data_IF_398810077203
#
_entry.id   IF_398810077203
#
_cell.length_a   1.000
_cell.length_b   1.000
_cell.length_c   1.000
_cell.angle_alpha   90.00
_cell.angle_beta   90.00
_cell.angle_gamma   90.00
#
_symmetry.space_group_name_H-M   'P 1'
#
loop_
_entity.id
_entity.type
_entity.pdbx_description
1 polymer ?
#
# COMPACT_ATOMS: atom_id res chain seq x y z
N UNK A 1 -2.50 19.12 -18.93
CA UNK A 1 -3.61 18.28 -18.97
C UNK A 1 -4.56 17.86 -18.25
N UNK A 2 -5.49 17.40 -18.09
CA UNK A 2 -6.51 17.02 -17.80
C UNK A 2 -6.78 15.73 -16.90
N UNK A 3 -6.78 15.47 -15.56
CA UNK A 3 -6.07 14.05 -15.22
C UNK A 3 -7.20 13.90 -14.33
N UNK A 4 -7.76 12.67 -14.51
CA UNK A 4 -8.86 12.20 -13.49
C UNK A 4 -7.57 11.07 -12.90
N UNK A 5 -7.78 11.00 -10.98
CA UNK A 5 -6.94 9.58 -10.65
C UNK A 5 -8.06 9.61 -10.24
N UNK A 6 -9.03 8.36 -9.94
CA UNK A 6 -10.08 7.52 -9.21
C UNK A 6 -9.10 6.44 -8.48
N UNK A 7 -9.68 6.59 -7.35
CA UNK A 7 -9.88 5.20 -6.37
C UNK A 7 -11.41 4.61 -5.95
N UNK A 8 -11.41 3.49 -5.34
CA UNK A 8 -12.32 2.62 -4.95
C UNK A 8 -12.19 2.24 -3.43
N UNK A 9 -11.43 3.50 -2.70
CA UNK A 9 -11.18 3.26 -1.66
C UNK A 9 -11.60 5.12 -1.12
N UNK A 10 -11.41 4.95 0.42
CA UNK A 10 -11.89 6.05 0.89
C UNK A 10 -10.86 6.95 1.17
N UNK A 11 -11.23 8.43 0.35
CA UNK A 11 -10.36 9.42 0.96
C UNK A 11 -10.66 10.35 2.34
N UNK A 12 -9.53 11.03 2.94
CA UNK A 12 -10.11 11.36 4.22
C UNK A 12 -9.28 10.89 5.36
N UNK A 13 -9.24 12.08 6.30
CA UNK A 13 -8.19 12.30 6.98
C UNK A 13 -7.30 10.76 7.66
N UNK A 14 -8.69 9.80 7.56
CA UNK A 14 -7.55 8.65 7.79
C UNK A 14 -7.74 7.26 6.16
N UNK A 15 -7.08 6.86 6.10
CA UNK A 15 -6.74 6.51 4.61
C UNK A 15 -6.39 5.03 4.31
N UNK A 16 -7.04 4.32 3.93
CA UNK A 16 -5.88 2.88 3.25
C UNK A 16 -5.15 3.03 2.14
N UNK A 17 -3.62 2.31 2.27
CA UNK A 17 -2.75 2.04 1.26
C UNK A 17 -3.18 3.10 -0.13
N UNK A 18 -3.87 2.31 -0.65
CA UNK A 18 -4.88 2.48 -2.07
C UNK A 18 -4.87 4.04 -1.73
N UNK A 19 -5.85 4.55 -1.13
CA UNK A 19 -6.04 6.05 -1.20
C UNK A 19 -5.58 7.23 -1.03
N UNK A 20 -4.37 6.91 -0.40
CA UNK A 20 -3.11 7.40 -0.03
C UNK A 20 -2.16 7.47 -0.76
N UNK A 21 -2.53 6.59 -1.92
CA UNK A 21 -1.18 6.23 -3.29
C UNK A 21 -2.37 6.96 -4.18
N UNK A 22 -3.37 6.82 -4.34
CA UNK A 22 -4.58 8.18 -5.16
C UNK A 22 -4.64 9.47 -4.89
N UNK A 23 -4.48 9.42 -3.37
CA UNK A 23 -3.96 11.17 -3.24
C UNK A 23 -2.99 11.66 -3.40
N UNK A 24 -2.14 11.01 -3.18
CA UNK A 24 -0.72 11.93 -3.40
C UNK A 24 -0.13 11.69 -4.51
N UNK A 25 -0.79 10.80 -5.55
CA UNK A 25 -0.16 10.78 -7.27
C UNK A 25 -1.45 12.09 -7.74
N UNK A 26 -2.56 12.48 -7.25
CA UNK A 26 -2.87 13.42 -7.51
C UNK A 26 -2.41 14.84 -6.79
N UNK A 27 -1.50 14.96 -6.04
CA UNK A 27 -1.22 15.80 -5.53
C UNK A 27 0.02 16.22 -6.63
N UNK A 28 0.77 15.39 -6.92
CA UNK A 28 2.11 15.77 -7.61
C UNK A 28 1.77 15.84 -8.73
N UNK A 29 0.72 15.34 -9.53
CA UNK A 29 0.20 15.77 -10.63
C UNK A 29 -0.08 17.01 -11.06
N UNK A 30 -0.85 17.43 -9.97
CA UNK A 30 -1.73 18.98 -9.99
C UNK A 30 -0.37 19.94 -9.35
N UNK A 31 0.51 19.69 -8.54
CA UNK A 31 1.72 20.60 -8.34
C UNK A 31 2.58 20.52 -9.93
N UNK A 32 2.86 19.62 -10.59
CA UNK A 32 3.60 19.76 -11.81
C UNK A 32 2.54 20.18 -13.20
N UNK A 33 1.39 21.28 -12.81
CA UNK A 33 1.05 21.88 -13.57
C UNK A 33 -0.63 21.33 -14.42
N UNK A 34 -1.03 20.32 -14.16
CA UNK A 34 -1.70 19.41 -14.29
C UNK A 34 -3.38 20.02 -13.76
N UNK A 35 -4.23 20.45 -14.38
CA UNK A 35 -5.29 19.68 -14.02
C UNK A 35 -6.24 18.98 -13.48
N UNK A 36 -6.32 18.49 -12.25
CA UNK A 36 -6.36 17.00 -11.54
C UNK A 36 -7.78 17.10 -10.66
N UNK A 37 -8.57 16.04 -11.00
CA UNK A 37 -9.47 15.48 -10.24
C UNK A 37 -9.27 14.15 -9.18
N UNK A 38 -9.76 14.10 -8.23
CA UNK A 38 -9.57 12.64 -7.66
C UNK A 38 -10.86 12.17 -7.36
N UNK A 39 -11.28 11.15 -7.98
CA UNK A 39 -12.78 10.37 -7.63
C UNK A 39 -12.46 9.12 -6.76
N UNK A 40 -12.90 9.48 -5.63
CA UNK A 40 -12.92 8.41 -4.48
C UNK A 40 -14.40 8.16 -3.82
N UNK A 41 -14.71 7.39 -3.00
CA UNK A 41 -15.73 7.54 -1.79
C UNK A 41 -15.01 8.35 -0.44
N UNK A 42 -15.91 9.89 -0.01
CA UNK A 42 -15.57 9.91 1.08
C UNK A 42 -15.47 11.34 1.43
N UNK A 43 -15.33 11.76 2.61
CA UNK A 43 -15.65 12.94 3.29
C UNK A 43 -14.95 14.49 2.96
N UNK A 44 -13.91 14.28 2.25
CA UNK A 44 -13.11 15.41 1.76
C UNK A 44 -11.02 14.70 1.78
N UNK A 45 -10.32 15.93 1.59
CA UNK A 45 -9.10 15.82 1.28
C UNK A 45 -8.48 15.44 3.03
N UNK A 46 -7.63 15.29 3.31
CA UNK A 46 -6.60 15.08 4.41
C UNK A 46 -6.25 16.55 5.02
N UNK A 47 -6.45 17.65 3.97
CA UNK A 47 -5.91 19.03 4.39
C UNK A 47 -7.08 19.77 3.59
N UNK A 48 -6.92 21.27 3.68
CA UNK A 48 -6.80 22.59 2.48
C UNK A 48 -6.58 22.47 1.44
N UNK A 49 -5.06 21.53 1.32
CA UNK A 49 -4.83 22.11 0.17
C UNK A 49 -4.32 20.14 -0.52
N UNK A 50 -5.37 20.28 -1.55
CA UNK A 50 -4.91 18.96 -1.96
C UNK A 50 -5.98 19.10 -3.52
N UNK A 51 -5.86 18.20 -4.10
CA UNK A 51 -6.30 18.03 -5.56
C UNK A 51 -8.78 17.62 -5.31
N UNK A 52 -9.20 18.49 -6.63
CA UNK A 52 -10.61 18.46 -6.32
C UNK A 52 -10.94 17.23 -6.30
N UNK A 53 -11.53 16.92 -4.95
CA UNK A 53 -12.36 15.83 -4.69
C UNK A 53 -13.79 15.42 -5.10
N UNK A 54 -13.80 14.43 -5.97
CA UNK A 54 -15.48 14.64 -6.54
C UNK A 54 -16.14 13.05 -6.30
N UNK A 55 -16.93 12.67 -6.21
CA UNK A 55 -17.93 11.54 -5.72
C UNK A 55 -17.71 10.85 -7.41
N UNK A 56 -18.41 11.54 -8.35
CA UNK A 56 -18.70 10.50 -9.60
C UNK A 56 -17.29 11.24 -10.66
N UNK A 57 -16.58 10.35 -11.20
CA UNK A 57 -15.50 10.66 -11.89
C UNK A 57 -15.99 10.96 -13.24
N UNK A 58 -15.21 12.32 -13.60
CA UNK A 58 -15.89 12.52 -15.43
C UNK A 58 -15.40 12.55 -16.19
N UNK A 59 -15.72 10.95 -16.17
CA UNK A 59 -14.89 10.39 -17.71
C UNK A 59 -14.46 11.03 -19.12
N UNK A 60 -15.47 11.65 -19.42
CA UNK A 60 -15.62 12.44 -20.73
C UNK A 60 -14.56 13.67 -20.36
N UNK A 61 -14.41 14.42 -19.39
CA UNK A 61 -13.93 15.62 -18.90
C UNK A 61 -12.53 15.16 -18.78
N UNK A 62 -11.62 14.17 -18.47
CA UNK A 62 -10.32 13.55 -18.58
C UNK A 62 -9.47 13.17 -20.35
N UNK A 63 -8.64 13.58 -19.95
CA UNK A 63 -7.66 13.16 -21.14
C UNK A 63 -6.73 12.35 -20.59
N UNK A 64 -6.46 11.97 -19.72
CA UNK A 64 -5.54 10.96 -19.07
C UNK A 64 -6.48 10.06 -17.73
N UNK A 65 -6.52 9.28 -17.75
CA UNK A 65 -6.94 8.24 -16.24
C UNK A 65 -6.27 7.38 -15.57
N UNK A 66 -5.73 7.71 -14.49
CA UNK A 66 -4.59 6.85 -13.21
C UNK A 66 -5.63 6.38 -12.42
N UNK A 67 -5.60 4.90 -12.58
CA UNK A 67 -6.51 4.22 -11.62
C UNK A 67 -6.26 2.93 -11.87
N UNK A 68 -6.59 2.02 -10.56
CA UNK A 68 -6.81 0.69 -10.27
C UNK A 68 -7.07 0.05 -11.45
N UNK A 69 -6.47 -1.38 -11.83
CA UNK A 69 -7.44 -1.86 -13.07
C UNK A 69 -8.73 -2.71 -12.85
N UNK A 70 -8.42 -3.18 -11.11
CA UNK A 70 -9.03 -3.85 -10.69
C UNK A 70 -10.69 -3.08 -10.48
N UNK A 71 -10.99 -1.92 -10.37
CA UNK A 71 -11.94 -1.34 -9.82
C UNK A 71 -12.39 0.11 -11.10
N UNK A 72 -11.82 -0.02 -12.39
CA UNK A 72 -12.24 0.29 -14.03
C UNK A 72 -13.27 -0.15 -14.11
N UNK A 73 -14.57 1.10 -14.04
CA UNK A 73 -15.84 0.66 -14.95
C UNK A 73 -15.79 0.27 -16.48
N UNK A 74 -17.02 -0.56 -17.24
CA UNK A 74 -16.69 -0.59 -18.42
C UNK A 74 -16.42 0.85 -19.25
N UNK A 75 -16.47 2.01 -19.13
CA UNK A 75 -16.69 3.21 -19.12
C UNK A 75 -15.43 3.76 -19.69
N UNK A 76 -14.71 3.20 -18.41
CA UNK A 76 -13.29 3.79 -18.48
C UNK A 76 -12.38 3.19 -19.68
N UNK A 77 -12.86 1.59 -20.27
CA UNK A 77 -12.39 1.03 -21.12
C UNK A 77 -12.46 1.44 -22.78
N UNK A 78 -13.73 2.41 -22.20
CA UNK A 78 -14.15 2.86 -24.15
C UNK A 78 -14.33 4.26 -24.34
N UNK A 79 -13.68 5.08 -23.24
CA UNK A 79 -13.44 6.48 -23.19
C UNK A 79 -12.24 6.91 -24.11
N UNK A 80 -11.93 7.71 -25.11
CA UNK A 80 -10.64 8.51 -25.36
C UNK A 80 -9.39 8.71 -24.71
N UNK A 81 -9.44 9.00 -23.15
CA UNK A 81 -8.25 9.43 -22.86
C UNK A 81 -7.10 8.49 -22.39
N UNK A 82 -6.22 8.66 -22.11
CA UNK A 82 -5.20 7.97 -22.03
C UNK A 82 -5.45 7.24 -20.69
N UNK A 83 -5.67 5.59 -20.82
CA UNK A 83 -5.99 4.95 -19.56
C UNK A 83 -4.39 4.34 -19.09
N UNK A 84 -4.13 5.09 -17.57
CA UNK A 84 -2.72 4.41 -16.97
C UNK A 84 -3.25 3.49 -15.87
N UNK A 85 -3.05 2.54 -16.10
CA UNK A 85 -3.49 1.42 -14.59
C UNK A 85 -2.16 1.73 -13.71
N UNK A 86 -3.02 1.79 -12.60
CA UNK A 86 -2.11 1.71 -11.16
C UNK A 86 -2.03 0.10 -11.15
N UNK A 87 -1.13 -0.01 -11.62
CA UNK A 87 -1.23 -2.15 -11.65
C UNK A 87 -0.17 -2.71 -9.84
N UNK A 88 0.26 -1.52 -8.90
CA UNK A 88 1.06 -1.84 -7.85
C UNK A 88 0.73 -2.21 -6.83
N UNK A 89 -0.73 -2.91 -6.37
CA UNK A 89 -1.89 -3.38 -5.81
C UNK A 89 -1.93 -4.83 -6.50
N UNK A 90 -1.50 -5.73 -5.64
CA UNK A 90 -1.29 -7.50 -6.35
C UNK A 90 -2.65 -8.11 -5.93
N UNK A 91 -3.67 -7.62 -6.19
CA UNK A 91 -5.28 -7.92 -5.73
C UNK A 91 -5.61 -9.52 -5.92
N UNK A 92 -4.73 -10.32 -7.08
CA UNK A 92 -5.06 -11.60 -7.54
C UNK A 92 -4.41 -12.65 -6.42
N UNK A 93 -3.03 -11.74 -5.95
CA UNK A 93 -2.45 -12.74 -4.65
C UNK A 93 -2.78 -12.29 -3.75
N UNK A 94 -3.25 -11.24 -3.35
CA UNK A 94 -3.52 -11.00 -1.73
C UNK A 94 -5.26 -11.63 -1.77
N UNK A 95 -5.77 -11.71 -2.84
CA UNK A 95 -7.17 -12.78 -2.87
C UNK A 95 -6.89 -14.12 -2.85
N UNK A 96 -5.78 -14.54 -3.51
CA UNK A 96 -5.28 -16.11 -3.87
C UNK A 96 -4.76 -16.32 -2.14
N UNK A 97 -4.19 -15.83 -1.18
CA UNK A 97 -3.59 -15.76 -0.15
C UNK A 97 -4.66 -15.85 1.33
N UNK A 98 -5.93 -15.38 1.00
CA UNK A 98 -7.05 -15.14 1.67
C UNK A 98 -7.42 -16.33 2.30
N UNK A 99 -8.28 -16.87 3.08
CA UNK A 99 -9.07 -18.26 3.21
C UNK A 99 -10.54 -17.97 1.82
N UNK A 100 -10.54 -19.20 1.59
CA UNK A 100 -11.36 -19.47 0.64
C UNK A 100 -13.02 -19.33 0.63
N UNK A 101 -13.46 -18.03 0.36
CA UNK A 101 -14.77 -18.28 0.04
C UNK A 101 -15.58 -17.71 -1.53
N UNK A 102 -17.02 -18.60 -2.08
CA UNK A 102 -17.11 -18.31 -2.97
C UNK A 102 -17.31 -16.68 -3.38
N UNK A 103 -17.73 -15.84 -2.58
CA UNK A 103 -17.17 -14.21 -3.03
C UNK A 103 -16.19 -14.23 -3.68
N UNK A 104 -15.14 -14.74 -2.23
CA UNK A 104 -13.21 -14.31 -2.90
C UNK A 104 -13.44 -15.07 -3.98
N UNK A 105 -13.70 -16.07 -4.22
CA UNK A 105 -13.41 -16.88 -5.84
C UNK A 105 -14.49 -16.18 -7.06
N UNK A 106 -15.12 -15.67 -6.69
CA UNK A 106 -16.50 -14.50 -7.37
C UNK A 106 -15.50 -13.29 -7.82
N UNK A 107 -14.84 -12.70 -6.64
CA UNK A 107 -13.93 -11.30 -6.80
C UNK A 107 -12.40 -11.66 -7.60
N UNK A 108 -12.41 -12.20 -7.39
CA UNK A 108 -10.72 -12.97 -8.26
C UNK A 108 -10.91 -13.41 -9.72
N UNK A 109 -12.11 -14.25 -9.91
CA UNK A 109 -12.53 -14.24 -11.32
C UNK A 109 -12.72 -12.85 -12.21
N UNK A 110 -13.29 -11.92 -11.31
CA UNK A 110 -14.15 -10.19 -11.98
C UNK A 110 -12.48 -10.00 -12.02
N UNK A 111 -11.56 -9.98 -11.14
CA UNK A 111 -10.44 -9.10 -11.22
C UNK A 111 -9.50 -9.73 -12.47
N UNK A 112 -9.13 -11.16 -12.62
CA UNK A 112 -8.49 -11.63 -13.51
C UNK A 112 -9.25 -11.75 -14.73
N UNK A 113 -10.42 -11.60 -15.24
CA UNK A 113 -11.68 -10.94 -16.64
C UNK A 113 -10.75 -9.83 -16.57
N UNK A 114 -10.38 -9.16 -16.30
CA UNK A 114 -9.98 -7.82 -16.98
C UNK A 114 -8.71 -7.59 -16.87
N UNK A 115 -7.71 -8.48 -17.07
CA UNK A 115 -6.44 -8.33 -17.34
C UNK A 115 -6.06 -8.55 -19.14
N UNK A 116 -7.48 -8.84 -19.96
CA UNK A 116 -7.10 -8.67 -21.16
C UNK A 116 -7.86 -7.39 -21.73
N UNK A 117 -8.59 -6.83 -21.02
CA UNK A 117 -9.23 -5.70 -21.01
C UNK A 117 -8.19 -4.49 -20.71
N UNK A 118 -7.40 -4.86 -20.07
CA UNK A 118 -6.27 -3.74 -19.75
C UNK A 118 -5.21 -4.07 -20.70
N UNK A 119 -4.71 -5.11 -21.00
CA UNK A 119 -3.57 -5.31 -22.03
C UNK A 119 -4.31 -4.83 -23.61
N UNK A 120 -5.42 -5.01 -23.95
CA UNK A 120 -6.60 -4.30 -24.95
C UNK A 120 -6.44 -2.87 -25.42
N UNK A 121 -6.33 -2.04 -24.03
CA UNK A 121 -6.90 -0.81 -23.40
C UNK A 121 -5.62 0.20 -22.94
N UNK A 122 -4.88 -0.70 -22.19
CA UNK A 122 -4.43 0.63 -21.48
C UNK A 122 -2.99 1.24 -22.27
N UNK A 123 -2.88 2.43 -22.05
CA UNK A 123 -1.66 3.19 -22.66
C UNK A 123 -0.07 2.93 -21.84
N UNK A 124 -0.04 2.94 -20.33
CA UNK A 124 0.25 2.32 -19.95
C UNK A 124 0.36 1.50 -18.70
N UNK A 125 1.22 1.14 -17.59
CA UNK A 125 1.02 0.21 -16.52
C UNK A 125 1.92 0.53 -15.07
N UNK A 126 1.22 1.26 -14.14
CA UNK A 126 2.15 1.88 -12.98
C UNK A 126 3.00 0.19 -11.99
N UNK A 127 3.90 0.36 -11.61
CA UNK A 127 4.21 -0.63 -11.21
C UNK A 127 5.09 -0.43 -9.81
N UNK A 128 5.35 -1.29 -8.85
CA UNK A 128 6.32 -0.70 -7.75
C UNK A 128 7.59 -1.43 -7.49
N UNK A 129 8.28 -2.27 -8.87
CA UNK A 129 9.55 -2.48 -8.82
C UNK A 129 9.81 -3.82 -9.74
N UNK A 130 10.98 -4.46 -9.91
CA UNK A 130 11.44 -5.49 -10.65
C UNK A 130 10.24 -7.08 -10.87
N UNK A 131 9.63 -6.81 -9.64
CA UNK A 131 8.93 -8.43 -10.03
C UNK A 131 7.38 -8.21 -10.32
N UNK A 132 7.13 -7.17 -9.95
CA UNK A 132 5.52 -6.39 -10.38
C UNK A 132 5.75 -6.28 -12.27
N UNK A 133 7.48 -5.62 -12.47
CA UNK A 133 7.64 -5.42 -14.08
C UNK A 133 7.35 -6.95 -14.68
N UNK A 134 8.61 -8.01 -13.89
CA UNK A 134 7.80 -9.62 -14.86
C UNK A 134 6.46 -10.03 -14.43
N UNK A 135 5.97 -9.75 -13.62
CA UNK A 135 4.41 -10.13 -13.25
C UNK A 135 3.79 -9.80 -14.70
N UNK A 136 3.34 -8.55 -14.38
CA UNK A 136 2.78 -7.25 -15.49
C UNK A 136 3.47 -7.82 -17.22
N UNK A 137 4.17 -8.12 -17.22
CA UNK A 137 4.76 -8.58 -18.69
C UNK A 137 4.46 -9.90 -19.27
N UNK A 138 4.29 -10.98 -17.85
CA UNK A 138 3.94 -12.07 -18.57
C UNK A 138 2.05 -12.06 -18.87
N UNK A 139 1.09 -11.02 -17.42
CA UNK A 139 -0.11 -10.82 -17.88
C UNK A 139 -0.25 -10.23 -19.38
N UNK A 140 0.31 -9.73 -20.01
CA UNK A 140 -0.19 -8.93 -20.83
C UNK A 140 1.05 -9.32 -22.05
N UNK A 141 0.95 -10.50 -22.39
CA UNK A 141 1.67 -11.01 -23.46
C UNK A 141 0.56 -10.90 -24.74
N UNK A 142 1.12 -11.07 -25.65
CA UNK A 142 1.06 -10.27 -27.17
C UNK A 142 1.09 -8.75 -27.04
N UNK A 143 0.73 -8.09 -26.21
CA UNK A 143 1.08 -6.97 -26.31
C UNK A 143 2.34 -5.87 -26.00
N UNK A 144 3.36 -6.09 -27.37
CA UNK A 144 4.50 -5.34 -27.50
C UNK A 144 4.83 -3.98 -27.05
N UNK A 145 5.67 -3.83 -26.19
CA UNK A 145 5.77 -2.10 -26.61
C UNK A 145 4.67 -1.44 -25.77
N UNK A 146 3.88 -2.13 -24.36
CA UNK A 146 3.21 -1.35 -23.57
C UNK A 146 4.10 -0.67 -22.49
N UNK A 147 4.18 0.42 -22.30
CA UNK A 147 5.18 0.87 -20.92
C UNK A 147 4.85 0.49 -19.96
N UNK A 148 5.70 -0.06 -19.35
CA UNK A 148 5.63 -0.28 -17.64
C UNK A 148 6.51 0.79 -16.94
N UNK A 149 5.47 1.44 -16.33
CA UNK A 149 6.36 2.71 -16.14
C UNK A 149 6.57 2.42 -14.12
N UNK A 150 7.86 2.12 -13.60
CA UNK A 150 8.02 1.96 -12.48
C UNK A 150 7.68 3.04 -11.45
N UNK A 151 6.85 3.58 -10.87
CA UNK A 151 6.45 4.27 -10.06
C UNK A 151 5.69 3.52 -8.66
N UNK A 152 6.80 3.49 -7.80
CA UNK A 152 6.64 2.76 -6.57
C UNK A 152 5.89 3.63 -5.73
N UNK A 153 6.12 3.28 -4.33
CA UNK A 153 4.87 4.26 -3.54
C UNK A 153 6.24 5.07 -2.79
N UNK A 154 5.44 6.44 -2.31
CA UNK A 154 6.46 7.50 -1.99
C UNK A 154 6.38 8.42 -0.71
N UNK A 155 7.00 8.93 -0.34
CA UNK A 155 7.29 9.76 1.00
C UNK A 155 6.97 11.27 0.94
N UNK A 156 6.71 11.64 2.16
CA UNK A 156 6.27 13.79 1.61
C UNK A 156 8.15 13.72 1.54
N UNK A 157 7.47 14.95 0.84
CA UNK A 157 9.03 15.80 1.22
C UNK A 157 10.05 16.44 1.97
N UNK A 158 9.03 16.54 3.03
CA UNK A 158 9.25 17.25 4.16
C UNK A 158 9.58 16.10 5.15
N UNK A 159 10.48 16.32 6.19
CA UNK A 159 10.91 15.43 7.42
C UNK A 159 9.42 15.49 8.20
N UNK A 160 9.39 14.47 8.86
CA UNK A 160 8.45 14.19 9.71
C UNK A 160 8.42 15.50 10.81
N UNK A 161 7.26 15.89 11.29
CA UNK A 161 7.37 16.73 12.66
C UNK A 161 7.97 16.05 13.94
N UNK A 162 8.63 16.43 14.48
CA UNK A 162 9.71 15.95 15.73
C UNK A 162 8.53 15.45 16.98
N UNK A 163 7.57 15.51 16.99
CA UNK A 163 6.89 15.31 18.13
C UNK A 163 6.19 14.12 18.47
N UNK A 164 6.54 13.69 19.45
CA UNK A 164 5.76 12.01 19.79
C UNK A 164 4.14 12.04 20.76
N UNK A 165 3.91 11.45 20.25
CA UNK A 165 2.54 10.87 21.32
C UNK A 165 2.49 10.18 21.69
N UNK A 166 1.57 10.22 23.00
CA UNK A 166 1.51 8.74 23.68
C UNK A 166 0.86 7.79 22.90
N UNK A 167 1.05 6.54 23.57
CA UNK A 167 0.51 5.41 22.96
C UNK A 167 -0.01 4.84 24.53
N UNK A 168 -1.55 4.93 24.43
CA UNK A 168 -2.42 4.53 25.40
C UNK A 168 -1.90 2.79 25.85
N UNK A 169 -1.97 2.48 27.08
CA UNK A 169 -1.45 1.33 27.34
C UNK A 169 -0.06 1.17 27.25
N UNK A 170 1.17 2.38 27.04
CA UNK A 170 2.84 1.87 26.64
C UNK A 170 3.07 2.69 27.96
N UNK A 171 3.63 2.27 28.93
CA UNK A 171 4.64 2.99 29.66
C UNK A 171 5.52 4.30 29.16
N UNK A 172 6.23 5.00 29.62
CA UNK A 172 6.88 6.20 28.83
C UNK A 172 8.05 5.91 28.43
N UNK A 173 8.94 4.47 29.81
CA UNK A 173 10.17 4.14 29.68
C UNK A 173 10.40 2.98 28.88
N UNK A 174 9.34 2.17 28.21
CA UNK A 174 8.83 1.22 27.70
C UNK A 174 9.21 1.49 26.11
N UNK A 175 9.99 0.49 25.23
CA UNK A 175 10.39 0.62 24.17
C UNK A 175 9.11 0.41 23.25
N UNK A 176 9.04 0.57 22.28
CA UNK A 176 8.16 0.47 20.92
C UNK A 176 8.55 -0.37 20.31
N UNK A 177 8.34 -1.27 19.98
CA UNK A 177 8.46 -2.07 18.53
C UNK A 177 6.76 -2.19 18.00
N UNK A 178 6.73 -1.22 16.81
CA UNK A 178 5.43 -0.88 16.15
C UNK A 178 4.94 -1.76 15.11
N UNK A 179 4.12 -2.68 15.10
CA UNK A 179 3.60 -3.12 13.72
C UNK A 179 2.60 -2.07 13.14
N UNK A 180 3.04 -1.37 11.58
CA UNK A 180 2.59 -0.67 11.61
C UNK A 180 1.50 -0.66 9.81
N UNK A 181 -0.08 -0.21 10.85
CA UNK A 181 -1.16 -0.26 9.69
C UNK A 181 -1.83 -1.76 9.84
N UNK A 182 -2.92 -1.76 9.45
CA UNK A 182 -4.08 -3.10 9.67
C UNK A 182 -3.30 -4.64 9.67
N UNK A 183 -3.96 -5.93 9.94
CA UNK A 183 -3.77 -6.63 10.20
C UNK A 183 -4.28 -7.93 9.38
N UNK A 184 -3.69 -7.85 7.58
CA UNK A 184 -4.53 -8.71 7.07
C UNK A 184 -4.00 -10.53 7.00
N UNK A 185 -4.62 -11.30 6.62
CA UNK A 185 -4.02 -12.54 6.34
C UNK A 185 -2.92 -13.01 5.82
N UNK A 186 -2.15 -12.18 4.85
CA UNK A 186 -1.26 -12.41 4.03
C UNK A 186 -0.24 -11.87 4.91
N UNK A 187 -0.31 -11.06 6.32
CA UNK A 187 0.90 -10.81 7.14
C UNK A 187 1.37 -11.32 8.16
N UNK A 188 2.14 -11.45 8.58
CA UNK A 188 2.64 -12.93 9.98
C UNK A 188 3.07 -12.07 11.03
N UNK A 189 1.76 -11.45 11.68
CA UNK A 189 1.55 -10.85 13.08
C UNK A 189 2.32 -11.98 14.42
N UNK A 190 2.00 -12.93 14.15
CA UNK A 190 2.55 -14.27 14.62
C UNK A 190 3.44 -14.31 15.44
N UNK A 191 4.83 -13.90 13.69
CA UNK A 191 6.18 -14.05 13.96
C UNK A 191 6.47 -12.94 15.09
N UNK A 192 5.72 -11.95 15.09
CA UNK A 192 6.03 -10.66 15.74
C UNK A 192 6.02 -11.01 17.35
N UNK A 193 4.77 -11.43 17.38
CA UNK A 193 4.29 -11.89 18.63
C UNK A 193 5.34 -13.00 19.58
N UNK A 194 5.16 -14.19 18.93
CA UNK A 194 6.70 -15.24 19.13
C UNK A 194 7.79 -14.42 19.70
N UNK A 195 8.60 -13.73 18.83
CA UNK A 195 9.87 -12.73 19.00
C UNK A 195 9.78 -11.99 19.87
N UNK A 196 8.08 -11.67 20.63
CA UNK A 196 8.40 -10.46 21.62
C UNK A 196 8.25 -11.83 23.53
N UNK A 197 7.40 -13.05 22.87
CA UNK A 197 7.57 -13.73 24.34
C UNK A 197 9.00 -14.34 24.59
N UNK A 198 9.90 -14.44 23.32
CA UNK A 198 11.50 -14.63 23.38
C UNK A 198 12.34 -13.17 24.10
N UNK A 199 11.45 -12.69 24.02
CA UNK A 199 12.40 -11.26 24.69
C UNK A 199 11.83 -10.91 25.98
N UNK A 200 10.86 -12.22 27.05
CA UNK A 200 10.81 -12.08 27.96
C UNK A 200 10.33 -10.74 28.64
N UNK A 201 11.35 -10.68 30.19
CA UNK A 201 11.02 -9.47 30.78
C UNK A 201 11.21 -8.10 30.70
N UNK A 202 11.76 -8.06 29.08
CA UNK A 202 12.48 -7.02 28.70
C UNK A 202 11.33 -6.04 28.42
N UNK A 203 11.77 -4.64 28.73
CA UNK A 203 10.84 -3.69 28.80
C UNK A 203 10.15 -2.65 27.19
N UNK A 204 10.05 -3.66 26.58
CA UNK A 204 9.22 -3.89 24.90
C UNK A 204 7.75 -3.76 24.89
N UNK A 205 7.07 -2.99 24.71
CA UNK A 205 5.87 -3.28 23.83
C UNK A 205 5.64 -3.41 22.32
N UNK A 206 4.96 -4.53 21.69
CA UNK A 206 4.48 -4.89 20.89
C UNK A 206 3.20 -3.80 20.55
N UNK A 207 3.25 -2.96 19.51
CA UNK A 207 1.68 -1.77 19.38
C UNK A 207 1.11 -2.21 18.39
N UNK A 208 0.16 -2.50 17.84
CA UNK A 208 -0.26 -3.62 17.36
C UNK A 208 -1.72 -2.50 17.01
N UNK A 209 -2.35 -1.50 15.40
CA UNK A 209 -3.38 -1.30 15.00
C UNK A 209 -4.24 -2.18 14.85
N UNK A 210 -5.53 -2.43 15.18
CA UNK A 210 -6.66 -3.45 14.98
C UNK A 210 -7.55 -2.05 14.95
N UNK A 211 -7.56 -1.39 14.34
CA UNK A 211 -8.76 -0.47 13.87
C UNK A 211 -9.43 -0.99 12.49
N UNK A 212 -10.61 -1.31 12.42
CA UNK A 212 -10.99 -1.36 11.15
C UNK A 212 -11.12 -0.82 9.69
N UNK A 213 -10.41 -1.30 8.63
CA UNK A 213 -10.14 -0.82 7.74
C UNK A 213 -11.09 0.86 7.25
N UNK A 214 -10.57 1.54 7.26
CA UNK A 214 -11.21 3.02 6.87
C UNK A 214 -12.50 2.73 5.54
N UNK A 215 -13.68 3.14 5.43
CA UNK A 215 -14.58 2.86 3.99
C UNK A 215 -15.31 2.02 3.94
N UNK A 216 -14.63 0.23 4.60
CA UNK A 216 -15.21 -0.86 4.40
C UNK A 216 -15.44 -1.57 5.57
N UNK A 217 -14.91 -0.95 6.70
CA UNK A 217 -15.17 -1.78 8.10
C UNK A 217 -14.62 -3.09 8.04
N UNK A 218 -14.30 -3.67 7.09
CA UNK A 218 -13.32 -5.21 7.61
C UNK A 218 -12.59 -4.78 8.25
N UNK A 219 -12.32 -6.03 9.16
CA UNK A 219 -11.56 -6.33 10.38
C UNK A 219 -10.52 -7.40 9.55
N UNK A 220 -9.51 -7.57 9.85
CA UNK A 220 -8.09 -8.50 9.73
C UNK A 220 -8.54 -9.23 11.43
N UNK A 221 -7.54 -8.65 12.28
CA UNK A 221 -7.72 -8.29 13.54
C UNK A 221 -8.41 -7.40 14.43
N UNK A 222 -9.26 -7.93 15.81
CA UNK A 222 -9.72 -7.21 16.61
C UNK A 222 -8.92 -7.36 17.86
N UNK A 223 -9.30 -6.17 18.85
CA UNK A 223 -8.81 -6.48 20.00
C UNK A 223 -8.81 -8.07 20.87
N UNK A 224 -10.00 -8.56 20.42
CA UNK A 224 -9.90 -10.08 20.97
C UNK A 224 -9.05 -10.95 20.14
N UNK A 225 -9.01 -10.83 19.03
CA UNK A 225 -8.21 -11.99 18.34
C UNK A 225 -6.60 -11.41 18.81
N UNK A 226 -6.48 -10.19 19.14
CA UNK A 226 -5.08 -9.63 19.53
C UNK A 226 -4.96 -10.62 21.29
N UNK A 227 -5.92 -10.15 21.35
CA UNK A 227 -5.71 -10.73 22.97
C UNK A 227 -5.76 -12.07 23.71
N UNK A 228 -5.83 -12.32 22.20
CA UNK A 228 -6.13 -14.34 22.22
C UNK A 228 -5.09 -15.03 22.16
N UNK A 229 -4.66 -14.10 20.78
CA UNK A 229 -2.66 -14.87 20.34
C UNK A 229 -2.29 -14.51 21.23
N UNK A 230 -2.20 -13.22 22.27
CA UNK A 230 -0.71 -12.94 23.19
C UNK A 230 -0.69 -13.27 24.26
N UNK A 231 -2.38 -13.76 24.56
CA UNK A 231 -2.12 -14.59 25.71
C UNK A 231 -2.10 -16.05 25.76
N UNK A 232 -2.17 -16.49 24.09
CA UNK A 232 -2.02 -18.01 23.90
C UNK A 232 0.23 -17.74 24.15
N UNK A 233 0.42 -17.27 24.59
CA UNK A 233 2.01 -16.82 24.36
C UNK A 233 2.28 -16.08 25.87
N UNK A 234 1.79 -16.09 26.25
CA UNK A 234 1.21 -15.81 27.73
C UNK A 234 1.94 -14.19 27.29
N UNK A 235 1.65 -13.31 27.06
CA UNK A 235 1.99 -12.11 26.95
C UNK A 235 0.54 -11.49 27.49
N UNK A 236 0.78 -10.45 27.89
CA UNK A 236 -0.17 -9.15 28.16
C UNK A 236 0.28 -7.68 28.30
N UNK A 237 -0.67 -6.57 28.49
CA UNK A 237 0.11 -5.49 28.67
C UNK A 237 0.65 -5.51 29.48
N UNK A 238 1.84 -3.96 29.77
CA UNK A 238 1.41 -3.73 28.34
C UNK A 238 3.07 -4.22 27.42
N UNK A 239 3.14 -5.50 27.54
CA UNK A 239 4.01 -6.32 26.51
C UNK A 239 3.32 -6.14 25.38
N UNK A 240 1.59 -6.32 25.21
CA UNK A 240 1.53 -6.61 23.76
C UNK A 240 0.34 -5.73 23.65
N UNK A 241 0.15 -4.09 23.16
CA UNK A 241 -1.32 -3.14 23.03
C UNK A 241 -1.54 -3.38 21.74
N UNK A 242 -2.68 -3.02 21.64
CA UNK A 242 -4.01 -2.84 21.24
C UNK A 242 -4.25 -1.50 20.70
N UNK A 243 -3.60 -0.72 19.22
CA UNK A 243 -4.32 0.63 18.91
C UNK A 243 -5.54 0.56 18.70
N UNK A 244 -6.35 0.99 18.83
CA UNK A 244 -8.27 0.72 18.51
C UNK A 244 -8.61 1.66 17.19
N UNK A 245 -7.79 2.82 17.61
CA UNK A 245 -8.35 3.75 16.45
C UNK A 245 -7.38 3.61 15.26
N UNK A 246 -7.71 4.01 14.34
CA UNK A 246 -6.98 4.19 13.10
C UNK A 246 -6.14 5.69 12.96
N UNK A 247 -4.75 5.74 12.66
CA UNK A 247 -4.41 7.41 12.99
C UNK A 247 -4.63 7.66 11.72
N UNK A 248 -4.55 9.22 12.06
CA UNK A 248 -4.85 10.28 11.03
C UNK A 248 -3.81 10.28 10.31
N UNK A 249 -3.68 10.48 8.96
CA UNK A 249 -2.43 10.84 8.17
C UNK A 249 -1.51 11.11 8.72
N UNK A 250 -2.32 12.62 8.90
CA UNK A 250 -1.19 13.82 9.58
C UNK A 250 -0.68 13.79 10.91
N UNK A 251 -1.15 12.77 11.95
CA UNK A 251 -0.83 12.80 12.54
C UNK A 251 0.14 11.34 12.86
N UNK A 252 0.42 10.54 11.87
CA UNK A 252 1.27 9.24 12.20
C UNK A 252 2.61 9.33 12.21
N UNK A 253 2.94 10.69 12.35
CA UNK A 253 4.63 11.33 12.65
C UNK A 253 4.46 11.20 14.33
N UNK A 254 3.82 11.07 15.11
CA UNK A 254 3.26 11.07 16.57
C UNK A 254 3.70 9.93 17.13
N UNK A 255 2.94 8.74 16.44
CA UNK A 255 3.27 7.24 16.72
C UNK A 255 4.62 6.99 16.28
N UNK A 256 4.90 7.02 14.84
CA UNK A 256 6.29 6.83 14.84
C UNK A 256 7.03 6.93 15.28
N UNK A 257 7.14 8.73 15.22
CA UNK A 257 8.62 8.76 16.33
C UNK A 257 8.50 8.35 17.88
N UNK A 258 7.19 7.70 18.21
CA UNK A 258 7.26 7.04 19.40
C UNK A 258 8.18 5.11 19.41
N UNK A 259 8.12 4.98 17.82
CA UNK A 259 8.71 3.47 17.34
C UNK A 259 10.22 3.90 17.81
N UNK A 260 11.08 2.37 18.42
CA UNK A 260 12.11 2.30 17.93
C UNK A 260 12.61 1.38 16.90
N UNK A 261 11.66 0.73 16.63
CA UNK A 261 11.69 -0.13 15.54
C UNK A 261 10.02 -0.38 14.91
N UNK A 262 9.96 -0.80 13.61
CA UNK A 262 8.74 -0.47 12.49
C UNK A 262 8.60 -2.31 12.09
N UNK A 263 7.57 -3.22 12.57
CA UNK A 263 8.17 -4.34 11.70
C UNK A 263 6.91 -3.95 10.79
N UNK A 264 7.42 -4.89 9.41
CA UNK A 264 6.63 -5.22 8.34
C UNK A 264 6.79 -6.72 8.07
N UNK A 265 6.28 -7.39 8.41
CA UNK A 265 6.50 -9.13 8.48
C UNK A 265 5.27 -9.48 7.77
N UNK A 266 5.86 -10.46 6.26
CA UNK A 266 4.78 -11.18 5.77
C UNK A 266 4.64 -12.35 5.52
N UNK A 267 3.68 -13.20 5.60
CA UNK A 267 3.97 -15.00 5.16
C UNK A 267 4.40 -15.07 3.54
N UNK A 268 5.20 -16.20 3.43
CA UNK A 268 5.83 -16.95 2.64
C UNK A 268 4.40 -16.38 1.11
N UNK A 269 5.26 -16.42 0.35
CA UNK A 269 4.08 -16.50 -1.02
C UNK A 269 3.68 -15.75 -2.23
N UNK A 270 3.09 -15.36 -3.14
CA UNK A 270 2.66 -14.28 -4.59
C UNK A 270 2.77 -12.99 -3.61
N UNK A 271 1.85 -13.09 -3.31
CA UNK A 271 1.63 -11.96 -2.15
C UNK A 271 2.96 -10.73 -1.78
N UNK A 272 3.84 -11.45 -0.73
CA UNK A 272 5.02 -10.92 -0.37
C UNK A 272 5.88 -11.30 -1.24
N UNK A 273 5.87 -12.05 -2.50
CA UNK A 273 6.89 -11.12 -3.61
C UNK A 273 6.54 -10.14 -4.30
N UNK A 274 5.00 -9.86 -4.51
CA UNK A 274 5.02 -8.61 -5.34
C UNK A 274 4.02 -7.58 -4.48
N UNK A 275 4.43 -7.58 -3.40
CA UNK A 275 3.74 -6.76 -2.87
C UNK A 275 5.03 -5.23 -2.62
N UNK A 276 4.04 -4.56 -2.71
CA UNK A 276 5.47 -2.96 -2.03
C UNK A 276 4.96 -2.75 -0.84
N UNK A 277 5.23 -3.01 0.42
CA UNK A 277 5.20 -2.85 1.64
C UNK A 277 5.11 -1.75 1.41
N UNK A 278 4.37 -0.99 1.42
CA UNK A 278 4.24 0.25 1.64
C UNK A 278 4.39 1.11 3.18
N UNK A 279 3.77 0.12 3.68
CA UNK A 279 3.94 0.31 5.55
C UNK A 279 5.53 0.90 5.71
N UNK A 280 6.49 0.05 5.00
CA UNK A 280 7.82 0.18 5.38
C UNK A 280 8.23 1.82 5.05
N UNK A 281 7.60 2.52 4.09
CA UNK A 281 8.01 3.68 3.40
C UNK A 281 7.66 4.95 4.52
N UNK A 282 6.53 4.39 5.16
CA UNK A 282 6.15 5.43 6.63
C UNK A 282 6.98 5.31 7.47
N UNK A 283 8.22 3.93 8.07
CA UNK A 283 9.34 3.95 8.31
C UNK A 283 10.78 4.99 7.64
N UNK A 284 11.19 4.46 6.72
CA UNK A 284 11.68 5.50 6.08
C UNK A 284 11.81 6.72 6.42
N UNK A 285 10.34 7.50 5.89
CA UNK A 285 9.96 8.81 6.10
C UNK A 285 10.52 9.05 8.03
N UNK A 286 9.82 8.35 8.90
CA UNK A 286 9.78 8.62 10.38
C UNK A 286 11.91 8.45 10.56
N UNK A 287 12.10 7.87 9.79
CA UNK A 287 13.96 8.03 9.95
C UNK A 287 13.72 6.63 11.04
N UNK A 288 12.50 5.40 11.06
CA UNK A 288 12.93 4.58 12.04
C UNK A 288 13.05 2.95 11.62
N UNK A 289 14.21 2.52 12.02
CA UNK A 289 14.36 1.30 12.16
C UNK A 289 13.89 0.20 11.65
N UNK A 290 13.53 -0.47 10.66
CA UNK A 290 12.73 -1.86 10.57
C UNK A 290 12.96 -3.03 10.40
N UNK A 291 12.37 -4.16 10.80
CA UNK A 291 12.31 -5.48 10.96
C UNK A 291 11.29 -5.81 9.58
N UNK A 292 11.98 -6.65 9.05
CA UNK A 292 11.32 -7.23 7.53
C UNK A 292 11.18 -8.57 7.32
N UNK A 293 10.13 -9.26 6.96
CA UNK A 293 10.78 -11.07 6.50
C UNK A 293 11.24 -10.48 5.39
N UNK A 294 11.77 -11.55 5.03
CA UNK A 294 12.12 -12.04 3.30
C UNK A 294 11.35 -11.87 2.15
N UNK A 295 11.59 -11.77 0.84
CA UNK A 295 10.75 -11.41 -0.31
C UNK A 295 10.36 -10.05 -0.40
N UNK A 296 10.08 -9.58 -1.87
CA UNK A 296 9.74 -8.68 -2.26
C UNK A 296 10.80 -7.39 -2.03
N UNK A 297 10.34 -6.16 -3.21
CA UNK A 297 11.47 -6.06 -3.34
C UNK A 297 11.86 -4.56 -2.13
N UNK A 298 10.95 -4.28 -1.05
CA UNK A 298 11.58 -3.28 -0.29
C UNK A 298 11.88 -4.45 1.29
N UNK A 299 11.93 -5.08 0.96
CA UNK A 299 13.11 -6.18 1.59
C UNK A 299 14.46 -6.75 1.01
N UNK A 300 14.75 -6.01 -0.07
CA UNK A 300 15.70 -6.52 -0.96
C UNK A 300 16.58 -4.70 -0.50
N UNK A 301 15.68 -3.70 -0.93
CA UNK A 301 16.02 -2.65 -0.58
C UNK A 301 16.62 -1.81 0.96
N UNK A 302 15.57 -2.81 1.86
CA UNK A 302 16.18 -2.73 3.60
C UNK A 302 17.75 -3.18 3.54
N UNK A 303 17.87 -4.39 2.95
CA UNK A 303 19.27 -4.99 2.87
C UNK A 303 20.45 -4.44 2.49
N UNK A 304 20.13 -3.78 0.89
CA UNK A 304 21.13 -2.97 0.14
C UNK A 304 21.59 -1.89 0.82
N UNK A 305 20.22 -1.03 1.34
CA UNK A 305 20.83 0.63 1.81
C UNK A 305 20.91 0.75 3.59
N UNK A 306 20.82 -0.78 3.98
CA UNK A 306 21.15 -0.64 5.54
C UNK A 306 19.60 -0.06 6.58
N UNK A 307 18.38 -0.45 6.17
CA UNK A 307 17.42 0.05 6.68
C UNK A 307 16.86 -0.18 7.60
N UNK A 308 17.52 -1.52 8.11
CA UNK A 308 16.89 -2.82 9.37
C UNK A 308 17.40 -3.79 9.51
N UNK A 309 16.62 -4.96 9.48
CA UNK A 309 16.93 -6.18 10.02
C UNK A 309 15.66 -6.80 8.77
N UNK A 310 16.22 -7.84 7.91
CA UNK A 310 15.26 -9.09 7.08
C UNK A 310 15.57 -10.19 7.73
N UNK A 311 14.57 -11.00 7.90
CA UNK A 311 14.56 -12.10 8.19
C UNK A 311 13.85 -13.27 7.53
N UNK A 312 14.12 -14.67 8.08
CA UNK A 312 12.83 -15.57 7.20
C UNK A 312 11.53 -15.25 7.95
N UNK A 313 10.50 -15.62 7.08
CA UNK A 313 9.50 -15.76 6.69
C UNK A 313 9.00 -16.77 8.15
N UNK A 314 8.38 -16.58 8.99
CA UNK A 314 7.87 -17.19 10.14
C UNK A 314 8.59 -17.96 10.98
N UNK A 315 10.03 -16.64 11.30
CA UNK A 315 10.94 -17.12 12.45
C UNK A 315 11.47 -16.28 13.48
N UNK A 316 9.99 -16.47 14.21
CA UNK A 316 10.33 -15.52 15.80
C UNK A 316 11.49 -15.91 16.43
N UNK A 317 12.41 -16.48 16.63
CA UNK A 317 13.67 -16.62 16.61
C UNK A 317 14.96 -15.69 16.59
N UNK A 318 14.89 -15.59 15.15
CA UNK A 318 15.64 -14.88 14.17
C UNK A 318 14.79 -13.49 14.04
N UNK A 319 13.47 -12.80 14.91
CA UNK A 319 12.79 -11.74 14.39
C UNK A 319 13.09 -11.54 16.30
N UNK A 320 13.35 -12.29 17.28
CA UNK A 320 13.53 -11.58 18.80
C UNK A 320 14.73 -11.26 18.50
N UNK A 321 16.12 -11.81 17.77
CA UNK A 321 17.50 -11.39 18.03
C UNK A 321 17.99 -10.07 17.15
N UNK A 322 16.87 -10.10 15.87
CA UNK A 322 16.92 -8.37 14.89
C UNK A 322 16.47 -7.83 15.18
N UNK A 323 15.32 -7.77 17.13
CA UNK A 323 14.91 -6.86 17.89
C UNK A 323 15.88 -6.44 18.43
N UNK A 324 16.21 -7.37 19.48
CA UNK A 324 17.56 -6.97 19.74
C UNK A 324 19.03 -6.21 19.49
N UNK A 325 19.37 -6.83 18.70
CA UNK A 325 20.50 -6.10 17.49
C UNK A 325 19.93 -4.59 17.36
N UNK A 326 18.45 -4.52 16.70
CA UNK A 326 18.08 -3.17 16.32
C UNK A 326 17.99 -2.13 17.72
N UNK A 327 17.72 -2.46 18.46
CA UNK A 327 17.49 -2.00 19.74
C UNK A 327 19.00 -1.43 20.32
N UNK A 328 20.08 -1.68 20.06
CA UNK A 328 21.33 -1.34 20.38
C UNK A 328 21.60 0.02 19.90
N UNK A 329 22.19 0.91 20.78
CA UNK A 329 22.37 2.41 20.16
C UNK A 329 23.06 2.75 19.01
N UNK A 330 24.26 1.48 18.47
CA UNK A 330 24.98 1.68 17.42
C UNK A 330 24.10 1.14 16.26
N UNK A 331 23.21 0.38 16.45
CA UNK A 331 22.51 -0.05 15.32
C UNK A 331 21.42 1.42 14.41
N UNK A 332 20.74 1.41 16.05
CA UNK A 332 19.99 3.12 16.36
C UNK A 332 20.51 3.73 14.90
N UNK A 333 21.69 4.23 15.24
CA UNK A 333 22.32 5.21 14.89
C UNK A 333 22.56 5.27 13.37
N UNK A 334 23.11 3.83 13.19
CA UNK A 334 23.59 3.54 11.75
C UNK A 334 22.25 3.34 10.66
N UNK A 335 21.49 2.67 11.30
CA UNK A 335 20.20 2.51 10.39
C UNK A 335 19.06 4.09 10.22
N UNK A 336 19.34 4.92 11.14
CA UNK A 336 18.75 6.21 11.22
C UNK A 336 19.40 7.17 10.32
N UNK A 337 20.96 6.79 10.25
CA UNK A 337 21.71 7.65 8.92
C UNK A 337 21.13 6.96 7.57
N UNK A 338 21.02 5.70 7.48
CA UNK A 338 20.89 5.56 5.77
C UNK A 338 19.73 5.42 5.59
N UNK A 339 18.17 5.51 6.35
CA UNK A 339 17.28 6.20 6.42
C UNK A 339 17.10 7.57 5.31
N UNK A 340 17.86 8.38 6.20
CA UNK A 340 18.21 9.88 6.13
C UNK A 340 18.67 9.88 5.21
N UNK A 341 19.16 8.84 4.04
CA UNK A 341 20.41 9.41 3.33
C UNK A 341 19.48 8.55 2.23
N UNK A 342 18.45 7.72 2.45
CA UNK A 342 17.82 7.20 1.31
C UNK A 342 16.49 8.11 1.05
N UNK A 343 16.08 8.89 2.28
CA UNK A 343 14.81 9.40 1.81
C UNK A 343 14.55 10.48 0.42
N UNK A 344 15.63 11.76 -0.10
CA UNK A 344 15.63 11.88 -1.28
C UNK A 344 15.28 11.48 -2.58
N UNK A 345 15.41 10.18 -2.59
CA UNK A 345 15.14 8.91 -3.38
C UNK A 345 13.68 8.57 -3.40
N UNK A 346 12.94 9.11 -2.08
CA UNK A 346 11.77 8.26 -2.16
C UNK A 346 10.69 9.30 -1.92
N UNK A 347 11.07 10.58 -2.27
CA UNK A 347 10.21 11.21 -2.14
C UNK A 347 8.90 11.12 -3.57
N UNK A 348 7.50 11.74 -2.57
CA UNK A 348 6.55 11.47 -4.04
C UNK A 348 6.56 12.51 -5.58
N UNK A 349 7.35 13.26 -5.25
CA UNK A 349 7.82 14.03 -6.56
C UNK A 349 8.88 13.35 -7.49
N UNK A 350 9.96 12.33 -6.78
CA UNK A 350 10.69 12.09 -6.97
C UNK A 350 10.45 10.24 -7.78
N UNK A 351 9.61 9.54 -6.81
CA UNK A 351 9.15 8.12 -7.44
C UNK A 351 8.10 8.85 -8.64
N UNK A 352 7.49 9.20 -8.92
CA UNK A 352 6.27 10.01 -9.98
C UNK A 352 7.09 10.15 -11.26
N UNK A 353 8.43 10.94 -11.51
CA UNK A 353 8.74 11.07 -12.77
C UNK A 353 9.10 10.62 -13.86
N UNK A 354 8.99 8.86 -13.85
CA UNK A 354 8.56 8.07 -14.83
C UNK A 354 7.46 8.60 -15.18
N UNK A 355 6.25 9.02 -14.67
CA UNK A 355 4.91 9.02 -14.57
C UNK A 355 5.20 10.33 -15.70
N UNK A 356 5.58 11.81 -14.81
CA UNK A 356 5.17 12.81 -15.52
C UNK A 356 6.03 12.87 -16.56
N UNK A 357 7.50 12.34 -16.68
CA UNK A 357 8.35 12.50 -18.34
C UNK A 357 7.12 11.11 -19.15
N UNK A 358 6.22 10.12 -19.09
CA UNK A 358 5.68 9.57 -19.94
C UNK A 358 4.78 9.81 -20.51
N UNK A 359 3.78 11.01 -19.19
CA UNK A 359 2.71 11.29 -19.67
C UNK A 359 2.50 12.47 -21.01
N UNK A 360 3.65 13.46 -21.66
CA UNK A 360 3.41 13.99 -22.60
C UNK A 360 3.63 12.52 -23.92
N UNK A 361 4.39 12.25 -23.45
CA UNK A 361 5.29 11.08 -24.75
C UNK A 361 4.18 9.91 -25.11
N UNK A 362 3.48 9.60 -24.08
CA UNK A 362 1.99 8.46 -23.96
C UNK A 362 1.48 8.28 -25.57
N UNK A 363 1.47 7.68 -26.24
CA UNK A 363 0.78 7.48 -27.81
C UNK A 363 -0.92 7.60 -27.36
N UNK A 364 -1.22 8.48 -27.88
CA UNK A 364 -3.15 8.46 -28.38
C UNK A 364 -3.09 7.74 -29.15
N UNK A 365 -3.30 6.51 -29.02
CA UNK A 365 -3.74 5.72 -30.19
C UNK A 365 -4.82 5.79 -30.37
N UNK A 366 -5.22 6.14 -31.93
CA UNK A 366 -6.72 6.18 -32.24
C UNK A 366 -7.27 4.60 -32.21
N UNK A 367 -7.99 4.24 -31.59
CA UNK A 367 -8.95 2.92 -31.65
C UNK A 367 -9.53 2.58 -32.28
N UNK A 368 -8.97 1.58 -33.36
CA UNK A 368 -9.81 0.83 -34.56
C UNK A 368 -11.77 0.31 -33.91
N UNK A 369 -12.00 0.62 -34.81
CA UNK A 369 -13.34 0.00 -34.77
C UNK A 369 -13.64 -1.07 -34.25
N UNK A 370 -13.00 -1.88 -34.50
CA UNK A 370 -12.80 -3.33 -34.49
C UNK A 370 -12.55 -3.97 -32.65
N UNK A 371 -11.40 -2.84 -32.36
CA UNK A 371 -11.36 -3.07 -30.54
C UNK A 371 -12.37 -2.67 -29.59
N UNK A 372 -12.60 -1.51 -30.36
CA UNK A 372 -13.95 -1.14 -29.21
C UNK A 372 -14.96 -1.46 -29.68
N UNK A 373 -15.82 -2.21 -30.20
CA UNK A 373 -16.42 -3.40 -30.75
C UNK A 373 -16.13 -4.82 -29.80
N UNK A 374 -15.07 -5.08 -29.62
CA UNK A 374 -14.85 -6.37 -28.92
C UNK A 374 -14.42 -6.01 -27.46
N UNK A 375 -14.30 -5.07 -27.00
CA UNK A 375 -14.59 -4.23 -25.79
C UNK A 375 -15.43 -4.22 -25.24
N UNK A 376 -16.81 -3.73 -26.16
CA UNK A 376 -18.03 -3.56 -25.80
C UNK A 376 -18.74 -5.45 -26.11
N UNK A 377 -18.36 -5.80 -26.94
CA UNK A 377 -18.45 -7.26 -26.74
C UNK A 377 -18.57 -8.18 -25.52
N UNK A 378 -17.23 -8.01 -25.19
CA UNK A 378 -16.45 -8.36 -23.98
C UNK A 378 -17.24 -7.94 -22.59
N UNK A 379 -17.32 -6.62 -23.04
CA UNK A 379 -18.79 -6.10 -21.40
C UNK A 379 -20.07 -6.15 -21.51
N UNK A 380 -20.58 -6.86 -22.65
CA UNK A 380 -21.86 -7.21 -22.94
C UNK A 380 -22.00 -8.73 -22.06
N UNK A 381 -21.10 -9.15 -22.34
CA UNK A 381 -21.07 -10.98 -21.79
C UNK A 381 -20.82 -10.97 -20.53
N UNK A 382 -20.84 -9.91 -19.72
CA UNK A 382 -20.73 -10.07 -18.55
C UNK A 382 -22.15 -10.04 -17.22
N UNK A 383 -22.55 -10.93 -17.07
CA UNK A 383 -24.15 -11.01 -16.15
C UNK A 383 -24.38 -9.82 -15.27
N UNK A 384 -24.85 -9.47 -15.43
CA UNK A 384 -25.46 -7.80 -15.13
C UNK A 384 -24.84 -7.46 -13.32
N UNK A 385 -24.70 -6.27 -13.40
CA UNK A 385 -24.22 -6.22 -11.45
C UNK A 385 -25.85 -5.98 -11.28
N UNK A 386 -25.86 -6.72 -10.11
CA UNK A 386 -27.40 -6.62 -9.32
C UNK A 386 -26.74 -5.18 -8.59
N UNK A 387 -27.48 -4.12 -8.36
CA UNK A 387 -27.20 -3.15 -7.77
C UNK A 387 -27.41 -3.36 -6.35
N UNK A 388 -26.22 -4.28 -5.25
CA UNK A 388 -26.09 -4.23 -4.09
C UNK A 388 -25.05 -3.42 -3.50
N UNK A 389 -25.35 -2.92 -2.53
CA UNK A 389 -24.37 -1.83 -1.63
C UNK A 389 -24.00 -3.11 -0.48
N UNK A 390 -22.56 -3.37 -0.89
CA UNK A 390 -21.86 -4.32 0.11
C UNK A 390 -21.97 -3.87 1.26
N UNK A 391 -22.22 -4.74 1.85
CA UNK A 391 -22.10 -5.14 3.50
C UNK A 391 -20.61 -4.50 3.86
#
# INVERSE_FOLDING_TARGET
MRILVATDDTVGPVMAGSALRAYELARVLDRHGHEVRLAAAGAGPPGEDGPTLVGEPPWGWAEAVVAPPWSLPPRAFLGRHLLIADGITPLLAELAAMPPTPARARRRRTAAARLPLVAARADAVLTGGPAQVEWWSEQLRGRFGLPLLNVPFGIPDEPPPPERGPIPGVPDDWTVVLWWGGVWPWLDLDTLLDARARLGGAPVSVVVPVAPRPGTGSVGWDVAALADAAGARGLAPPQVVALESWVPYRDRHRILNRAAVVAVLHRSGDEAALSFRTRALDAVWAGVPLLLSEGGEVSRLARQHGWGSVVPPGDGAAAAAAIERLLRDTEQASCRRALADSRPGWTWDRVAQPLLAALPELPRVARGALLTAAIRAALALRPGRARGRMP
#
